data_IF_105467157052
#
_entry.id   IF_105467157052
#
_cell.length_a   1.000
_cell.length_b   1.000
_cell.length_c   1.000
_cell.angle_alpha   90.00
_cell.angle_beta   90.00
_cell.angle_gamma   90.00
#
_symmetry.space_group_name_H-M   'P 1'
#
loop_
_entity.id
_entity.type
_entity.pdbx_description
1 polymer ?
#
# COMPACT_ATOMS: atom_id res chain seq x y z
N UNK A 1 22.63 12.82 -0.82
CA UNK A 1 23.03 11.39 -1.00
C UNK A 1 21.21 10.24 -1.00
N UNK A 2 21.34 10.09 -1.98
CA UNK A 2 20.05 9.42 -2.44
C UNK A 2 20.37 8.82 -4.07
N UNK A 3 20.44 7.57 -4.37
CA UNK A 3 20.57 6.52 -5.14
C UNK A 3 21.36 5.22 -5.23
N UNK A 4 21.64 4.82 -3.64
CA UNK A 4 22.75 3.69 -3.56
C UNK A 4 21.33 2.19 -2.90
N UNK A 5 20.28 3.35 -2.16
CA UNK A 5 19.35 2.31 -1.30
C UNK A 5 18.95 1.27 -2.31
N UNK A 6 19.08 0.18 -1.81
CA UNK A 6 19.05 -1.27 -2.61
C UNK A 6 17.67 -1.55 -2.60
N UNK A 7 17.05 -1.20 -1.51
CA UNK A 7 15.41 -0.86 -1.61
C UNK A 7 14.82 -0.12 -2.39
N UNK A 8 15.42 1.20 -2.50
CA UNK A 8 14.62 1.82 -3.29
C UNK A 8 14.64 1.37 -4.69
N UNK A 9 15.99 0.78 -4.96
CA UNK A 9 15.97 0.36 -7.01
C UNK A 9 15.03 -0.88 -6.98
N UNK A 10 14.60 -1.45 -5.85
CA UNK A 10 14.00 -2.85 -5.90
C UNK A 10 12.50 -2.36 -6.40
N UNK A 11 11.90 -1.03 -5.74
CA UNK A 11 10.76 -0.98 -5.80
C UNK A 11 10.34 0.14 -7.07
N UNK A 12 11.66 0.94 -7.17
CA UNK A 12 11.50 1.39 -8.00
C UNK A 12 11.68 0.67 -9.73
N UNK A 13 12.38 -0.87 -10.09
CA UNK A 13 12.18 -1.20 -11.32
C UNK A 13 10.88 -2.50 -11.06
N UNK A 14 10.22 -2.53 -9.83
CA UNK A 14 8.81 -3.01 -10.27
C UNK A 14 7.71 -2.41 -10.60
N UNK A 15 8.29 -0.90 -10.12
CA UNK A 15 7.02 0.22 -10.74
C UNK A 15 7.38 0.79 -12.27
N UNK A 16 8.24 0.16 -12.71
CA UNK A 16 8.89 0.50 -13.89
C UNK A 16 8.79 -0.56 -14.66
N UNK A 17 8.50 -1.66 -13.95
CA UNK A 17 7.98 -3.07 -15.22
C UNK A 17 7.36 -2.62 -16.34
N UNK A 18 7.43 -2.54 -17.61
CA UNK A 18 6.49 -2.36 -18.89
C UNK A 18 6.34 -4.01 -19.37
N UNK A 19 6.93 -5.31 -18.91
CA UNK A 19 6.72 -6.42 -19.41
C UNK A 19 5.20 -6.80 -20.30
N UNK A 20 4.86 -7.19 -20.97
CA UNK A 20 3.68 -8.02 -21.56
C UNK A 20 3.28 -9.46 -21.34
N UNK A 21 4.44 -10.15 -20.66
CA UNK A 21 4.39 -11.27 -20.24
C UNK A 21 4.10 -10.77 -18.36
N UNK A 22 4.33 -12.76 -17.87
CA UNK A 22 4.13 -12.73 -16.37
C UNK A 22 5.44 -12.21 -16.18
N UNK A 23 4.66 -10.87 -14.76
CA UNK A 23 5.90 -10.27 -14.26
C UNK A 23 7.01 -11.26 -13.66
N UNK A 24 8.45 -11.01 -13.85
CA UNK A 24 9.28 -11.63 -12.52
C UNK A 24 9.12 -11.37 -11.62
N UNK A 25 9.33 -12.28 -10.47
CA UNK A 25 9.37 -12.11 -8.97
C UNK A 25 9.92 -11.10 -8.47
N UNK A 26 11.05 -10.39 -8.80
CA UNK A 26 11.72 -9.18 -8.40
C UNK A 26 11.40 -7.71 -9.29
N UNK A 27 9.71 -7.83 -10.07
CA UNK A 27 9.04 -6.70 -10.37
C UNK A 27 7.95 -6.85 -9.84
N UNK A 28 7.88 -7.96 -9.38
CA UNK A 28 6.46 -7.61 -8.16
C UNK A 28 5.74 -6.96 -6.97
N UNK A 29 4.75 -6.36 -7.20
CA UNK A 29 4.51 -5.40 -5.65
C UNK A 29 4.96 -5.99 -4.71
N UNK A 30 5.46 -5.25 -3.80
CA UNK A 30 5.98 -5.31 -2.13
C UNK A 30 5.10 -4.44 -1.40
N UNK A 31 5.45 -5.25 -0.44
CA UNK A 31 4.85 -4.44 1.07
C UNK A 31 5.88 -4.47 1.82
N UNK A 32 6.21 -3.08 2.86
CA UNK A 32 4.91 -1.74 3.11
C UNK A 32 5.13 -0.90 2.16
N UNK A 33 6.06 -0.73 0.82
CA UNK A 33 7.21 0.52 0.45
C UNK A 33 5.57 1.07 -0.39
N UNK A 34 4.96 -0.29 -1.71
CA UNK A 34 4.06 0.11 -2.31
C UNK A 34 2.81 0.41 -1.86
N UNK A 35 2.42 0.06 -0.89
CA UNK A 35 0.92 0.30 0.63
C UNK A 35 0.95 2.07 0.44
N UNK A 36 2.22 2.30 0.47
CA UNK A 36 2.20 4.09 0.51
C UNK A 36 2.42 4.51 -0.55
N UNK A 37 2.46 4.61 -1.63
CA UNK A 37 2.85 4.92 -2.94
C UNK A 37 1.32 4.37 -3.84
N UNK A 38 1.07 3.54 -3.67
CA UNK A 38 -0.69 3.61 -3.90
C UNK A 38 -1.49 4.64 -3.18
N UNK A 39 -1.87 4.51 -1.85
CA UNK A 39 -2.61 5.28 -1.20
C UNK A 39 -2.34 7.05 -1.17
N UNK A 40 -0.72 7.82 -1.82
CA UNK A 40 -0.33 8.65 -2.25
C UNK A 40 -0.92 9.11 -3.56
N UNK A 41 -1.00 7.69 -4.27
CA UNK A 41 -1.26 7.87 -5.81
C UNK A 41 -2.79 8.40 -5.96
N UNK A 42 -3.73 7.70 -5.20
CA UNK A 42 -4.97 7.58 -5.55
C UNK A 42 -5.62 8.84 -4.27
N UNK A 43 -4.75 8.98 -3.43
CA UNK A 43 -5.50 9.77 -2.10
C UNK A 43 -6.41 8.85 -1.41
N UNK A 44 -6.54 7.97 -0.79
CA UNK A 44 -7.25 7.32 -0.67
C UNK A 44 -6.69 6.10 0.44
N UNK A 45 -7.31 5.51 1.55
CA UNK A 45 -6.31 4.59 2.42
C UNK A 45 -6.29 3.25 1.77
N UNK A 46 -5.50 2.17 2.11
CA UNK A 46 -5.56 1.37 1.51
C UNK A 46 -4.99 -0.10 2.73
N UNK A 47 -6.12 -1.29 2.96
CA UNK A 47 -6.57 -2.23 3.95
C UNK A 47 -5.65 -3.38 2.73
N UNK A 48 -4.64 -4.16 3.51
CA UNK A 48 -4.02 -5.20 3.10
C UNK A 48 -4.10 -6.04 4.02
N UNK A 49 -5.40 -7.30 3.66
CA UNK A 49 -5.62 -8.45 4.66
C UNK A 49 -4.38 -9.07 4.37
N UNK A 50 -3.44 -10.34 4.81
CA UNK A 50 -2.67 -11.00 5.21
C UNK A 50 -2.11 -11.94 6.39
N UNK A 51 -1.99 -13.57 5.54
CA UNK A 51 -1.89 -14.46 6.32
C UNK A 51 0.36 -14.94 6.15
N UNK A 52 0.67 -13.80 5.29
CA UNK A 52 1.81 -14.42 4.84
C UNK A 52 3.20 -13.21 4.91
N UNK A 53 2.12 -12.27 4.78
CA UNK A 53 2.89 -10.61 5.06
C UNK A 53 3.35 -10.38 6.12
N UNK A 54 2.67 -10.93 7.27
CA UNK A 54 2.60 -10.45 8.65
C UNK A 54 1.33 -9.98 8.88
N UNK A 55 0.89 -9.28 9.88
CA UNK A 55 -0.53 -8.50 10.64
C UNK A 55 -1.23 -7.87 9.29
N UNK A 56 -2.32 -8.06 9.00
CA UNK A 56 -3.38 -7.70 8.25
C UNK A 56 -2.78 -5.89 8.86
N UNK A 57 -3.07 -5.13 7.78
CA UNK A 57 -2.33 -3.57 7.78
C UNK A 57 -3.47 -2.36 7.00
N UNK A 58 -3.67 -1.19 7.54
CA UNK A 58 -3.66 -0.38 6.96
C UNK A 58 -2.88 1.02 6.63
N UNK A 59 -2.87 1.74 5.26
CA UNK A 59 -1.74 2.31 5.22
C UNK A 59 -2.54 3.28 4.43
N UNK A 60 -2.08 4.76 4.70
CA UNK A 60 -3.05 6.15 4.52
C UNK A 60 -1.70 6.93 4.18
N UNK A 61 -2.49 8.07 2.92
CA UNK A 61 -0.91 9.27 2.38
C UNK A 61 0.05 9.44 3.17
N UNK A 62 1.15 9.53 3.03
CA UNK A 62 2.08 10.21 3.91
C UNK A 62 1.90 11.41 3.93
N UNK A 63 1.98 12.01 3.23
CA UNK A 63 1.57 13.80 3.17
C UNK A 63 -0.33 14.02 2.26
N UNK A 64 -0.13 15.34 2.48
CA UNK A 64 -1.14 16.06 1.55
C UNK A 64 -2.89 15.62 2.13
N UNK A 65 -3.74 16.78 2.50
CA UNK A 65 -5.18 16.56 3.21
C UNK A 65 -5.80 14.91 3.29
N UNK A 66 -6.53 14.50 4.06
CA UNK A 66 -7.12 13.50 3.84
C UNK A 66 -8.25 13.51 2.52
N UNK A 67 -8.52 12.51 2.01
CA UNK A 67 -9.90 12.61 0.95
C UNK A 67 -10.67 13.59 1.12
N UNK A 68 -11.85 14.16 0.77
CA UNK A 68 -13.11 14.50 1.08
C UNK A 68 -13.96 12.77 1.86
N UNK A 69 -14.80 13.45 2.60
CA UNK A 69 -15.74 12.24 3.26
C UNK A 69 -16.93 11.82 2.62
N UNK A 70 -16.70 12.93 1.55
CA UNK A 70 -18.14 12.12 0.12
C UNK A 70 -17.06 11.27 -0.75
N UNK A 71 -15.72 10.33 -0.83
CA UNK A 71 -15.22 9.57 -1.14
C UNK A 71 -14.91 8.07 -0.54
N UNK A 72 -15.90 7.53 -0.87
CA UNK A 72 -15.95 6.45 -0.77
C UNK A 72 -14.82 4.96 -0.91
N UNK A 73 -14.07 4.36 -0.33
CA UNK A 73 -13.57 5.01 1.51
C UNK A 73 -12.82 4.21 1.30
N UNK A 74 -11.86 2.86 0.49
CA UNK A 74 -10.90 2.09 1.27
C UNK A 74 -11.06 1.19 -0.24
N UNK A 75 -9.19 0.89 -1.00
CA UNK A 75 -8.94 -0.21 -1.57
C UNK A 75 -8.88 -0.81 -0.35
N UNK A 76 -9.54 -2.23 -0.67
CA UNK A 76 -9.00 -3.42 0.03
C UNK A 76 -8.46 -4.46 -1.34
N UNK A 77 -7.05 -4.99 -0.74
CA UNK A 77 -6.52 -6.29 -0.81
C UNK A 77 -6.31 -7.46 0.23
N UNK A 78 -6.12 -8.29 -0.24
CA UNK A 78 -5.89 -9.66 0.52
C UNK A 78 -4.78 -10.29 -0.41
N UNK A 79 -3.68 -10.46 0.90
CA UNK A 79 -2.56 -11.12 -0.16
C UNK A 79 -2.38 -12.84 0.49
N UNK A 80 -2.34 -13.78 -0.38
CA UNK A 80 -2.39 -15.00 -0.02
C UNK A 80 -1.49 -15.90 -0.99
N UNK A 81 -1.79 -16.98 -0.40
CA UNK A 81 -0.39 -18.04 -1.05
C UNK A 81 1.10 -17.42 -1.14
N UNK A 82 1.59 -16.63 -0.63
CA UNK A 82 2.38 -15.93 -0.56
C UNK A 82 3.53 -15.31 -1.26
N UNK A 83 2.36 -15.47 -2.39
CA UNK A 83 2.57 -14.40 -3.94
C UNK A 83 1.04 -13.59 -4.51
N UNK A 84 0.08 -13.47 -4.19
CA UNK A 84 -0.87 -13.24 -4.83
C UNK A 84 -1.75 -12.05 -4.00
N UNK A 85 -2.04 -11.08 -4.76
CA UNK A 85 -2.97 -9.83 -4.53
C UNK A 85 -4.18 -9.87 -5.49
N UNK A 86 -4.99 -10.08 -4.27
CA UNK A 86 -6.65 -10.15 -4.88
C UNK A 86 -7.33 -8.78 -5.04
N UNK A 87 -7.86 -8.28 -4.93
CA UNK A 87 -9.08 -6.81 -4.61
C UNK A 87 -10.17 -7.37 -4.18
N UNK A 88 -10.51 -6.82 -3.24
CA UNK A 88 -11.34 -7.21 -2.09
C UNK A 88 -12.98 -5.93 -2.45
N UNK A 89 -14.07 -6.16 -2.27
CA UNK A 89 -14.87 -5.97 -1.51
C UNK A 89 -15.33 -6.10 -0.12
N UNK A 90 -15.62 -5.01 0.74
CA UNK A 90 -15.28 -5.31 2.34
C UNK A 90 -16.85 -4.98 2.33
N UNK A 91 -17.61 -6.01 3.49
CA UNK A 91 -18.90 -5.63 3.89
C UNK A 91 -19.36 -4.56 4.99
N UNK A 92 -19.97 -3.90 4.82
CA UNK A 92 -20.27 -2.37 5.76
C UNK A 92 -20.49 -3.40 7.39
N UNK A 93 -19.61 -2.26 8.23
CA UNK A 93 -19.46 -2.86 9.44
C UNK A 93 -18.03 -3.61 9.76
N UNK A 94 -17.19 -4.02 9.05
CA UNK A 94 -16.04 -5.41 8.82
C UNK A 94 -15.34 -4.44 9.72
N UNK A 95 -14.43 -5.22 10.59
CA UNK A 95 -13.41 -4.44 11.32
C UNK A 95 -12.08 -4.65 10.54
N UNK A 96 -11.91 -2.78 10.64
CA UNK A 96 -10.64 -2.48 10.35
C UNK A 96 -9.29 -2.58 11.01
N UNK A 97 -8.22 -3.34 9.72
CA UNK A 97 -6.94 -3.52 10.48
C UNK A 97 -6.52 -2.11 10.99
N UNK A 98 -4.86 -2.28 12.20
CA UNK A 98 -5.03 -0.90 12.34
C UNK A 98 -3.40 -0.09 11.75
N UNK A 99 -3.80 1.18 11.20
CA UNK A 99 -2.72 1.94 11.25
C UNK A 99 -1.50 1.15 11.01
N UNK A 100 -0.56 1.18 9.51
CA UNK A 100 1.14 0.83 9.46
C UNK A 100 1.74 1.71 10.63
N UNK A 101 2.41 0.96 11.21
CA UNK A 101 3.73 1.38 12.10
C UNK A 101 4.46 2.58 11.61
N UNK A 102 4.90 2.45 10.26
CA UNK A 102 5.64 3.08 9.32
C UNK A 102 4.72 4.88 9.02
N UNK A 103 3.38 4.30 8.82
CA UNK A 103 2.48 5.84 8.63
C UNK A 103 3.01 6.11 9.91
N UNK A 104 2.61 6.14 11.44
CA UNK A 104 2.58 6.97 12.18
C UNK A 104 4.05 7.44 12.78
N UNK A 105 4.76 6.76 12.07
CA UNK A 105 6.38 7.58 12.44
C UNK A 105 6.53 8.37 11.33
N UNK A 106 6.17 8.36 10.14
CA UNK A 106 7.22 9.25 8.94
C UNK A 106 5.63 9.89 7.81
N UNK A 107 4.69 10.18 8.43
CA UNK A 107 3.65 10.99 7.63
C UNK A 107 3.67 12.43 8.26
N UNK A 108 3.70 13.19 7.34
CA UNK A 108 3.71 15.06 7.50
C UNK A 108 2.34 15.27 8.34
N UNK A 109 2.47 16.31 9.25
CA UNK A 109 1.79 17.22 9.89
C UNK A 109 0.15 17.51 9.04
N UNK A 110 -0.11 17.89 7.73
CA UNK A 110 -0.90 17.80 6.54
C UNK A 110 -1.56 16.50 6.33
N UNK A 111 -1.19 15.61 6.62
CA UNK A 111 -2.01 14.21 6.41
C UNK A 111 -2.49 13.81 7.59
N UNK A 112 -2.73 14.39 9.05
CA UNK A 112 -3.15 14.23 10.48
C UNK A 112 -4.94 14.09 10.13
N UNK A 113 -5.06 15.07 9.09
CA UNK A 113 -7.09 15.64 9.68
C UNK A 113 -7.87 14.62 9.93
#
# INVERSE_FOLDING_TARGET
MINNDRRYKEVLGALSYAGISNSPRDEWMTMPDMGFLITQKFNQPIVVLSTGLGPSTTYFPLCGPPPPPSISPLICQAYVNDNHFMALDLKDGCPIPPSCNLWRRHHREDADS
#
